data_IF_164418256634
#
_entry.id   IF_164418256634
#
_cell.length_a   1.000
_cell.length_b   1.000
_cell.length_c   1.000
_cell.angle_alpha   90.00
_cell.angle_beta   90.00
_cell.angle_gamma   90.00
#
_symmetry.space_group_name_H-M   'P 1'
#
loop_
_entity.id
_entity.type
_entity.pdbx_description
1 polymer ?
#
# COMPACT_ATOMS: atom_id res chain seq x y z
N UNK A 1 -5.27 0.80 13.67
CA UNK A 1 -5.19 1.57 11.78
C UNK A 1 -6.72 2.09 12.06
N UNK A 2 -6.87 3.17 11.52
CA UNK A 2 -8.49 3.65 11.08
C UNK A 2 -9.01 2.73 10.05
N UNK A 3 -10.11 2.56 9.84
CA UNK A 3 -10.88 1.80 9.46
C UNK A 3 -10.39 2.22 7.93
N UNK A 4 -10.33 3.49 7.15
CA UNK A 4 -9.58 3.77 6.38
C UNK A 4 -8.33 2.98 5.37
N UNK A 5 -7.24 3.02 6.38
CA UNK A 5 -6.29 2.46 6.04
C UNK A 5 -6.74 0.79 5.42
N UNK A 6 -7.26 0.13 6.59
CA UNK A 6 -7.92 -0.89 6.08
C UNK A 6 -8.70 -1.51 4.59
N UNK A 7 -9.17 -0.33 4.43
CA UNK A 7 -10.15 -0.46 3.00
C UNK A 7 -8.96 0.13 2.16
N UNK A 8 -8.28 0.73 2.25
CA UNK A 8 -7.05 0.87 0.82
C UNK A 8 -6.41 -0.01 0.82
N UNK A 9 -5.52 -0.44 1.94
CA UNK A 9 -5.04 -2.03 2.24
C UNK A 9 -5.55 -2.75 1.28
N UNK A 10 -6.69 -3.29 1.48
CA UNK A 10 -7.91 -4.66 0.86
C UNK A 10 -7.49 -4.05 -0.66
N UNK A 11 -8.43 -2.87 -1.18
CA UNK A 11 -8.11 -2.40 -2.59
C UNK A 11 -6.45 -3.03 -3.14
N UNK A 12 -5.66 -2.22 -2.51
CA UNK A 12 -4.35 -2.82 -2.90
C UNK A 12 -3.44 -3.71 -3.33
N UNK A 13 -3.98 -5.04 -1.64
CA UNK A 13 -3.66 -6.27 -1.81
C UNK A 13 -4.54 -6.94 -2.70
N UNK A 14 -5.34 -6.86 -3.39
CA UNK A 14 -6.42 -7.19 -4.49
C UNK A 14 -6.05 -6.61 -5.54
N UNK A 15 -5.40 -5.59 -6.09
CA UNK A 15 -4.78 -4.87 -7.32
C UNK A 15 -3.50 -5.54 -7.61
N UNK A 16 -2.72 -5.71 -6.42
CA UNK A 16 -1.27 -6.68 -6.26
C UNK A 16 -1.23 -7.74 -6.97
N UNK A 17 -2.27 -8.72 -6.48
CA UNK A 17 -2.60 -9.77 -6.44
C UNK A 17 -3.65 -10.41 -7.91
N UNK A 18 -4.09 -9.09 -8.58
CA UNK A 18 -4.80 -9.54 -9.50
C UNK A 18 -3.68 -8.64 -10.68
N UNK A 19 -1.99 -8.92 -10.39
CA UNK A 19 -1.25 -8.45 -11.25
C UNK A 19 -1.55 -6.96 -11.94
N UNK A 20 -1.82 -5.97 -10.93
CA UNK A 20 -2.31 -4.83 -11.81
C UNK A 20 -1.72 -3.59 -10.87
N UNK A 21 -0.61 -3.66 -10.98
CA UNK A 21 0.88 -2.84 -10.50
C UNK A 21 0.33 -1.73 -11.00
N UNK A 22 0.31 -1.43 -12.69
CA UNK A 22 -0.05 0.14 -12.91
C UNK A 22 -1.28 0.50 -12.03
N UNK A 23 -2.38 0.00 -11.65
CA UNK A 23 -3.37 0.40 -11.20
C UNK A 23 -3.14 0.68 -9.41
N UNK A 24 -2.33 -0.26 -8.80
CA UNK A 24 -1.92 -0.18 -7.77
C UNK A 24 -0.63 1.14 -7.32
N UNK A 25 -0.02 1.42 -8.29
CA UNK A 25 0.82 3.05 -8.59
C UNK A 25 0.10 4.24 -8.37
N UNK A 26 -1.37 4.05 -10.02
CA UNK A 26 -1.78 5.39 -9.72
C UNK A 26 -3.53 5.51 -8.55
N UNK A 27 -3.36 4.38 -7.56
CA UNK A 27 -3.75 4.48 -6.78
C UNK A 27 -3.14 4.73 -5.34
N UNK A 28 -1.96 4.68 -5.39
CA UNK A 28 -1.01 5.03 -4.15
C UNK A 28 -0.56 6.63 -4.65
N UNK A 29 -0.50 7.08 -6.02
CA UNK A 29 -0.56 8.41 -6.48
C UNK A 29 -1.54 9.17 -5.99
N UNK A 30 -2.66 9.43 -6.46
CA UNK A 30 -3.78 9.54 -6.42
C UNK A 30 -4.76 9.71 -4.87
N UNK A 31 -4.52 8.90 -4.30
CA UNK A 31 -5.57 8.82 -2.98
C UNK A 31 -4.48 8.77 -1.68
N UNK A 32 -3.38 8.69 -1.87
CA UNK A 32 -2.42 8.80 -0.82
C UNK A 32 -1.41 9.69 -0.89
N UNK A 33 -1.00 10.09 -2.13
CA UNK A 33 -0.32 11.31 -2.61
C UNK A 33 0.83 10.86 -2.38
N UNK A 34 1.88 9.77 -2.36
CA UNK A 34 2.93 9.51 -2.07
C UNK A 34 3.66 9.27 -3.12
N UNK A 35 5.22 10.58 -3.12
CA UNK A 35 5.86 10.14 -3.60
C UNK A 35 6.40 9.18 -4.50
N UNK A 36 6.64 8.98 -5.60
CA UNK A 36 7.11 7.64 -6.95
C UNK A 36 8.02 6.75 -6.23
N UNK A 37 9.18 7.40 -5.58
CA UNK A 37 10.20 6.52 -4.63
C UNK A 37 9.34 6.14 -3.38
N UNK A 38 8.17 6.19 -3.14
CA UNK A 38 7.78 5.46 -1.83
C UNK A 38 6.94 4.29 -2.57
N UNK A 39 6.14 4.46 -3.84
CA UNK A 39 5.57 3.89 -4.64
C UNK A 39 5.51 2.07 -4.72
N UNK A 40 7.25 2.16 -5.51
CA UNK A 40 7.60 0.94 -5.73
C UNK A 40 7.92 0.72 -4.72
N UNK A 41 8.56 0.72 -3.41
CA UNK A 41 8.71 0.29 -2.12
C UNK A 41 7.45 -0.46 -1.57
N UNK A 42 7.00 0.32 -1.35
CA UNK A 42 5.14 -0.40 -0.83
C UNK A 42 4.87 -1.69 -1.62
N UNK A 43 4.94 -1.33 -2.72
CA UNK A 43 4.38 -2.49 -4.07
C UNK A 43 5.48 -3.71 -3.75
N UNK A 44 6.66 -3.36 -3.57
CA UNK A 44 7.56 -4.58 -3.74
C UNK A 44 7.64 -5.39 -2.61
N UNK A 45 7.21 -4.60 -1.12
CA UNK A 45 7.15 -5.23 0.13
C UNK A 45 5.65 -5.99 0.30
N UNK A 46 4.25 -5.58 -0.29
CA UNK A 46 3.67 -5.95 -0.92
C UNK A 46 3.66 -7.16 -1.57
N UNK A 47 4.51 -7.28 -2.58
CA UNK A 47 4.83 -8.27 -3.71
C UNK A 47 5.87 -9.47 -2.93
N UNK A 48 6.19 -9.03 -2.14
CA UNK A 48 7.28 -9.73 -1.05
C UNK A 48 6.64 -10.51 0.28
N UNK A 49 5.56 -10.07 0.18
CA UNK A 49 4.44 -10.91 1.37
C UNK A 49 4.54 -12.26 0.63
N UNK A 50 4.50 -13.19 1.62
CA UNK A 50 4.30 -14.68 1.66
C UNK A 50 2.66 -14.70 1.77
N UNK A 51 1.73 -14.00 2.01
CA UNK A 51 0.38 -14.13 1.91
C UNK A 51 -0.28 -12.52 2.03
N UNK A 52 -0.49 -11.95 1.64
CA UNK A 52 -0.92 -10.81 0.48
C UNK A 52 -2.67 -10.54 1.94
N UNK A 53 -2.09 -10.32 2.84
CA UNK A 53 -2.99 -10.37 3.68
C UNK A 53 -3.16 -8.33 4.27
N UNK A 54 -4.40 -8.05 4.21
CA UNK A 54 -5.22 -6.73 3.72
C UNK A 54 -4.54 -6.36 5.35
N UNK A 55 -4.53 -7.21 6.58
CA UNK A 55 -3.87 -6.21 7.71
C UNK A 55 -2.32 -5.85 7.60
N UNK A 56 -1.62 -6.39 7.07
CA UNK A 56 -0.35 -6.67 6.22
C UNK A 56 -0.10 -5.15 5.42
N UNK A 57 -0.30 -5.24 4.61
CA UNK A 57 -0.53 -4.41 3.72
C UNK A 57 -0.97 -2.61 4.20
N UNK A 58 -1.84 -3.02 5.09
CA UNK A 58 -2.14 -1.44 5.77
C UNK A 58 -0.83 -1.05 7.28
N UNK A 59 -0.69 -2.01 7.38
CA UNK A 59 1.02 -2.01 7.87
C UNK A 59 2.08 -1.35 7.02
N UNK A 60 2.35 -1.69 5.97
CA UNK A 60 3.60 -1.25 5.14
C UNK A 60 3.09 -0.28 4.67
N UNK A 61 1.83 0.38 4.32
CA UNK A 61 1.20 2.00 3.95
C UNK A 61 1.11 2.11 5.34
N UNK A 62 0.44 2.23 6.52
CA UNK A 62 0.54 3.36 7.26
C UNK A 62 2.41 3.38 8.11
N UNK A 63 3.19 2.57 7.75
CA UNK A 63 4.58 2.82 8.01
C UNK A 63 5.38 4.05 6.92
N UNK A 64 5.17 4.47 5.89
CA UNK A 64 4.80 4.91 4.88
C UNK A 64 4.34 6.45 4.94
N UNK A 65 2.89 6.54 5.34
CA UNK A 65 1.61 7.52 5.53
C UNK A 65 2.08 8.72 6.83
N UNK A 66 2.48 7.39 7.97
CA UNK A 66 2.97 8.28 8.96
C UNK A 66 4.46 8.51 9.54
N UNK A 67 5.20 9.52 8.36
CA UNK A 67 6.41 9.66 8.78
C UNK A 67 6.30 10.27 9.95
N UNK A 68 6.30 9.14 11.28
CA UNK A 68 6.53 10.08 12.92
C UNK A 68 7.33 10.86 12.79
N UNK A 69 6.78 12.08 12.75
CA UNK A 69 7.07 12.71 13.99
C UNK A 69 8.22 12.59 14.88
N UNK A 70 9.59 13.02 14.74
CA UNK A 70 10.71 12.45 15.22
C UNK A 70 11.56 13.67 15.77
#
# INVERSE_FOLDING_TARGET
MSAIWKNHAMHLANMINCNKETAAHLYLEQLMLFPVDVQDKIIEEISNLSHCSSDAVADIIGRYSMPELR
#
